data_IF_243766064174
#
_entry.id   IF_243766064174
#
_cell.length_a   1.000
_cell.length_b   1.000
_cell.length_c   1.000
_cell.angle_alpha   90.00
_cell.angle_beta   90.00
_cell.angle_gamma   90.00
#
_symmetry.space_group_name_H-M   'P 1'
#
loop_
_entity.id
_entity.type
_entity.pdbx_description
1 polymer ?
#
# COMPACT_ATOMS: atom_id res chain seq x y z
N UNK A 1 61.63 9.73 18.05
CA UNK A 1 60.20 9.93 19.16
C UNK A 1 59.65 10.89 18.32
N UNK A 2 58.10 10.34 18.01
CA UNK A 2 57.62 11.22 17.22
C UNK A 2 56.35 11.78 17.92
N UNK A 3 55.47 12.88 17.20
CA UNK A 3 54.30 13.12 17.80
C UNK A 3 53.03 12.97 16.86
N UNK A 4 52.12 11.74 17.39
CA UNK A 4 51.31 11.27 16.95
C UNK A 4 49.78 12.70 16.34
N UNK A 5 50.03 13.13 15.44
CA UNK A 5 49.09 14.25 14.86
C UNK A 5 47.64 13.11 14.94
N UNK A 6 46.87 12.94 15.52
CA UNK A 6 45.05 13.07 15.63
C UNK A 6 44.63 13.31 14.94
N UNK A 7 44.43 12.77 13.54
CA UNK A 7 43.34 13.56 12.78
C UNK A 7 41.80 13.06 13.14
N UNK A 8 40.88 13.57 13.47
CA UNK A 8 39.37 13.82 13.40
C UNK A 8 39.25 13.57 12.12
N UNK A 9 38.80 12.72 11.39
CA UNK A 9 38.15 12.66 9.93
C UNK A 9 36.77 12.60 10.62
N UNK A 10 36.04 13.59 10.71
CA UNK A 10 34.45 13.75 10.68
C UNK A 10 34.37 12.82 9.10
N UNK A 11 33.48 11.60 9.55
CA UNK A 11 32.84 11.27 8.27
C UNK A 11 31.33 11.61 7.92
N UNK A 12 31.45 12.78 7.41
CA UNK A 12 30.02 13.66 7.05
C UNK A 12 29.01 12.34 5.97
N UNK A 13 28.06 11.87 7.09
CA UNK A 13 27.66 11.03 6.46
C UNK A 13 26.39 11.40 5.56
N UNK A 14 26.49 11.83 3.80
CA UNK A 14 26.02 12.87 2.92
C UNK A 14 25.17 11.26 2.52
N UNK A 15 23.81 11.00 3.25
CA UNK A 15 22.90 10.53 3.18
C UNK A 15 22.47 10.95 1.65
N UNK A 16 22.35 9.93 1.03
CA UNK A 16 22.05 10.48 -0.97
C UNK A 16 21.06 9.86 -0.85
N UNK A 17 20.05 11.12 -0.55
CA UNK A 17 18.50 10.64 -1.31
C UNK A 17 18.82 10.36 -2.53
N UNK A 18 18.77 9.55 -3.25
CA UNK A 18 18.08 9.14 -4.17
C UNK A 18 17.21 9.51 -4.18
N UNK A 19 16.45 10.55 -5.22
CA UNK A 19 15.11 11.23 -5.34
C UNK A 19 14.48 10.10 -6.77
N UNK A 20 14.21 9.08 -5.79
CA UNK A 20 13.02 7.88 -6.79
C UNK A 20 12.17 8.65 -7.69
N UNK A 21 12.58 9.22 -8.80
CA UNK A 21 11.52 9.17 -9.56
C UNK A 21 10.66 7.62 -9.22
N UNK A 22 9.36 8.15 -8.97
CA UNK A 22 8.53 6.82 -8.78
C UNK A 22 8.21 5.88 -10.60
N UNK A 23 9.39 5.40 -10.78
CA UNK A 23 9.22 4.43 -12.12
C UNK A 23 8.36 3.18 -11.91
N UNK A 24 7.17 3.34 -12.28
CA UNK A 24 6.14 2.46 -11.94
C UNK A 24 6.82 1.04 -11.73
N UNK A 25 6.25 0.16 -11.19
CA UNK A 25 6.83 -0.79 -10.29
C UNK A 25 6.57 -1.62 -11.34
N UNK A 26 7.71 -2.60 -11.49
CA UNK A 26 7.50 -4.04 -12.86
C UNK A 26 5.98 -4.86 -11.79
N UNK A 27 5.65 -5.48 -12.76
CA UNK A 27 3.95 -5.58 -12.82
C UNK A 27 2.91 -4.88 -12.02
N UNK A 28 3.02 -3.16 -12.74
CA UNK A 28 1.28 -2.87 -12.24
C UNK A 28 0.77 -2.58 -14.03
N UNK A 29 1.56 -2.86 -14.78
CA UNK A 29 0.50 -3.06 -16.14
C UNK A 29 -0.50 -3.85 -16.37
N UNK A 30 -1.86 -3.37 -16.55
CA UNK A 30 -2.51 -4.52 -16.90
C UNK A 30 -2.80 -4.88 -18.47
N UNK A 31 -3.35 -5.98 -18.77
CA UNK A 31 -3.89 -6.42 -19.78
C UNK A 31 -5.86 -6.62 -19.76
N UNK A 32 -6.14 -6.42 -20.92
CA UNK A 32 -7.57 -6.35 -21.03
C UNK A 32 -7.96 -8.31 -21.25
N UNK A 33 -8.28 -8.98 -20.70
CA UNK A 33 -8.64 -10.18 -20.81
C UNK A 33 -10.00 -10.68 -21.57
N UNK A 34 -10.06 -12.05 -21.74
CA UNK A 34 -11.14 -12.60 -22.93
C UNK A 34 -12.75 -11.62 -22.09
N UNK A 35 -13.02 -11.97 -20.84
CA UNK A 35 -14.07 -11.57 -20.35
C UNK A 35 -14.08 -9.80 -20.56
N UNK A 36 -13.10 -9.37 -20.54
CA UNK A 36 -13.14 -7.60 -20.80
C UNK A 36 -12.13 -6.78 -19.51
N UNK A 37 -11.83 -7.71 -18.51
CA UNK A 37 -11.15 -7.06 -17.19
C UNK A 37 -9.80 -6.67 -18.02
N UNK A 38 -9.47 -5.42 -16.99
CA UNK A 38 -7.99 -5.24 -16.74
C UNK A 38 -7.40 -6.16 -15.63
N UNK A 39 -6.59 -7.39 -16.25
CA UNK A 39 -5.76 -7.75 -15.12
C UNK A 39 -4.44 -7.43 -15.46
N UNK A 40 -4.01 -7.34 -13.76
CA UNK A 40 -2.22 -6.57 -13.90
C UNK A 40 -1.59 -7.85 -13.91
N UNK A 41 -0.32 -7.89 -14.65
CA UNK A 41 1.21 -8.46 -14.74
C UNK A 41 1.44 -8.74 -13.18
N UNK A 42 1.23 -8.66 -12.34
CA UNK A 42 2.22 -8.69 -10.95
C UNK A 42 1.79 -10.47 -10.50
N UNK A 43 2.43 -10.26 -9.35
CA UNK A 43 2.11 -11.27 -8.30
C UNK A 43 0.97 -10.94 -7.06
N UNK A 44 -0.30 -11.46 -7.14
CA UNK A 44 -0.76 -11.41 -5.58
C UNK A 44 -0.13 -11.31 -4.62
N UNK A 45 -0.48 -11.09 -3.62
CA UNK A 45 -0.38 -11.09 -2.03
C UNK A 45 -0.13 -12.07 -1.60
N UNK A 46 0.62 -13.55 -1.39
CA UNK A 46 0.08 -14.72 -0.62
C UNK A 46 -1.22 -14.59 0.45
N UNK A 47 -0.48 -13.21 1.44
CA UNK A 47 -0.94 -13.33 2.07
C UNK A 47 -1.93 -12.04 2.85
N UNK A 48 -2.93 -11.75 3.57
CA UNK A 48 -3.09 -10.71 3.99
C UNK A 48 -4.65 -10.75 5.23
N UNK A 49 -5.01 -9.38 5.58
CA UNK A 49 -6.01 -9.35 6.86
C UNK A 49 -7.16 -10.36 5.87
N UNK A 50 -7.76 -11.40 7.17
CA UNK A 50 -9.51 -11.22 6.93
C UNK A 50 -9.97 -10.30 7.24
N UNK A 51 -10.78 -9.67 6.14
CA UNK A 51 -12.04 -8.10 6.76
C UNK A 51 -12.56 -8.71 8.05
N UNK A 52 -12.96 -7.68 8.99
CA UNK A 52 -13.47 -7.59 10.24
C UNK A 52 -13.09 -8.85 11.30
N UNK A 53 -11.79 -9.61 11.32
CA UNK A 53 -11.04 -10.30 11.94
C UNK A 53 -9.88 -9.31 12.03
N UNK A 54 -9.26 -10.17 13.37
CA UNK A 54 -7.44 -10.58 13.54
C UNK A 54 -6.86 -11.58 12.48
N UNK A 55 -7.26 -11.90 11.99
CA UNK A 55 -6.44 -13.47 11.46
C UNK A 55 -6.19 -12.67 10.56
N UNK A 56 -4.45 -13.28 10.03
CA UNK A 56 -4.01 -13.26 8.99
C UNK A 56 -4.16 -14.74 8.11
N UNK A 57 -4.32 -14.33 6.66
CA UNK A 57 -5.03 -15.73 6.13
C UNK A 57 -3.97 -16.00 4.75
N UNK A 58 -3.98 -17.25 4.09
CA UNK A 58 -3.77 -17.25 2.58
C UNK A 58 -4.93 -17.18 1.81
N UNK A 59 -4.49 -17.11 0.13
CA UNK A 59 -5.40 -16.89 -1.00
C UNK A 59 -6.65 -17.52 -0.53
N UNK A 60 -6.43 -18.80 -0.20
CA UNK A 60 -7.58 -19.80 0.08
C UNK A 60 -8.25 -19.59 1.38
N UNK A 61 -8.13 -18.58 2.37
CA UNK A 61 -8.55 -17.97 3.23
C UNK A 61 -8.66 -18.82 4.20
N UNK A 62 -7.61 -19.84 4.41
CA UNK A 62 -7.00 -20.59 5.50
C UNK A 62 -6.41 -19.79 6.72
N UNK A 63 -6.60 -19.67 8.01
CA UNK A 63 -5.36 -18.92 8.78
C UNK A 63 -4.31 -19.45 8.99
N UNK A 64 -2.98 -18.51 9.13
CA UNK A 64 -2.21 -18.66 9.31
C UNK A 64 -1.76 -18.27 10.59
N UNK A 65 -1.86 -16.67 11.51
CA UNK A 65 -1.35 -16.26 12.26
C UNK A 65 -2.17 -15.06 12.54
N UNK A 66 -2.12 -14.40 14.01
CA UNK A 66 -2.60 -13.32 14.23
C UNK A 66 -2.03 -11.79 13.60
N UNK A 67 -2.75 -10.40 13.44
CA UNK A 67 -2.03 -9.91 13.14
C UNK A 67 -0.98 -8.62 14.24
N UNK A 68 -1.71 -9.10 14.87
CA UNK A 68 -1.04 -8.97 16.18
C UNK A 68 0.47 -9.86 16.15
N UNK A 69 0.58 -10.64 15.64
CA UNK A 69 1.74 -11.53 15.46
C UNK A 69 2.35 -11.35 13.67
N UNK A 70 2.07 -10.48 13.09
CA UNK A 70 2.52 -10.19 11.92
C UNK A 70 3.38 -8.99 11.45
N UNK A 71 4.30 -8.96 10.53
CA UNK A 71 4.82 -7.84 10.35
C UNK A 71 5.24 -8.06 8.56
N UNK A 72 4.75 -6.95 7.24
CA UNK A 72 5.05 -7.13 6.52
C UNK A 72 6.53 -7.22 5.82
N UNK A 73 6.75 -8.15 4.77
CA UNK A 73 8.09 -8.06 4.17
C UNK A 73 8.40 -8.13 3.18
N UNK A 74 9.37 -8.11 2.75
CA UNK A 74 9.49 -7.43 1.11
C UNK A 74 9.52 -8.87 0.33
N UNK A 75 10.28 -9.23 -0.84
CA UNK A 75 10.08 -10.64 -1.25
C UNK A 75 11.56 -11.97 -0.63
N UNK A 76 12.16 -10.95 -0.56
CA UNK A 76 14.21 -11.70 0.35
C UNK A 76 13.42 -11.91 1.62
N UNK A 77 12.21 -11.52 1.95
CA UNK A 77 12.17 -11.80 3.47
C UNK A 77 12.38 -10.98 4.31
N UNK A 78 13.11 -9.66 4.11
CA UNK A 78 13.34 -8.30 5.40
C UNK A 78 12.15 -7.45 5.48
N UNK A 79 12.32 -7.33 6.65
CA UNK A 79 11.05 -6.81 7.21
C UNK A 79 11.04 -4.98 7.00
N UNK A 80 9.93 -4.70 6.09
CA UNK A 80 9.35 -3.31 5.80
C UNK A 80 9.76 -2.48 6.86
N UNK A 81 10.47 -1.53 6.58
CA UNK A 81 10.35 -0.05 7.39
C UNK A 81 9.18 0.59 6.97
N UNK A 82 8.87 1.20 8.45
CA UNK A 82 7.52 2.11 8.29
C UNK A 82 7.64 3.12 7.53
N UNK A 83 7.03 3.68 6.84
CA UNK A 83 7.12 4.57 5.45
C UNK A 83 5.89 5.02 4.80
N UNK A 84 5.84 6.35 4.35
CA UNK A 84 3.97 6.12 3.46
C UNK A 84 4.57 5.42 1.93
N UNK A 85 4.90 4.08 2.18
CA UNK A 85 5.37 3.15 0.71
C UNK A 85 4.24 2.71 0.82
N UNK A 86 3.92 2.61 -0.48
CA UNK A 86 2.82 1.84 -0.75
C UNK A 86 2.68 -0.10 -0.91
N UNK A 87 2.12 -0.79 -1.13
CA UNK A 87 1.74 -2.39 -1.40
C UNK A 87 2.72 -2.71 -2.57
N UNK A 88 3.88 -3.17 -2.74
CA UNK A 88 4.62 -3.51 -3.80
C UNK A 88 4.41 -5.11 -4.27
N UNK A 89 4.44 -5.41 -5.34
CA UNK A 89 5.04 -6.47 -5.77
C UNK A 89 5.78 -7.86 -4.58
N UNK A 90 5.31 -9.16 -4.39
CA UNK A 90 6.44 -9.81 -3.77
C UNK A 90 6.42 -9.17 -2.25
N UNK A 91 6.29 -8.27 -2.04
CA UNK A 91 5.67 -7.93 -0.78
C UNK A 91 4.80 -9.03 -0.02
N UNK A 92 4.65 -9.16 1.46
CA UNK A 92 4.08 -10.35 1.73
C UNK A 92 3.97 -10.43 3.55
N UNK A 93 3.17 -10.79 4.00
CA UNK A 93 2.75 -11.06 5.74
C UNK A 93 3.59 -12.09 6.18
N UNK A 94 4.53 -12.04 7.04
CA UNK A 94 5.16 -12.74 7.97
C UNK A 94 4.82 -13.01 9.46
N UNK A 95 4.83 -14.51 9.84
CA UNK A 95 4.84 -14.45 11.32
C UNK A 95 6.12 -14.04 11.78
N UNK A 96 5.96 -12.11 12.84
CA UNK A 96 7.07 -11.85 13.76
C UNK A 96 6.60 -11.50 14.58
N UNK A 97 7.36 -11.56 16.29
CA UNK A 97 6.86 -10.97 17.51
C UNK A 97 6.73 -9.41 17.21
N UNK A 98 5.79 -8.38 17.47
CA UNK A 98 5.97 -7.18 17.32
C UNK A 98 6.29 -6.82 18.93
N UNK A 99 6.31 -7.58 20.06
CA UNK A 99 7.07 -6.87 21.06
C UNK A 99 7.84 -5.42 21.32
N UNK A 100 8.84 -5.54 20.57
CA UNK A 100 9.90 -4.66 20.03
C UNK A 100 9.22 -3.32 19.16
N UNK A 101 8.23 -3.56 18.65
CA UNK A 101 7.73 -2.71 17.43
C UNK A 101 7.34 -1.65 18.48
N UNK A 102 7.30 -0.17 17.71
CA UNK A 102 6.30 1.29 18.29
C UNK A 102 4.88 0.86 18.08
N UNK A 103 4.31 1.91 18.32
CA UNK A 103 2.79 1.38 18.04
C UNK A 103 2.81 2.50 16.30
N UNK A 104 3.22 2.58 16.38
CA UNK A 104 3.61 3.34 14.29
C UNK A 104 3.66 2.53 13.40
N UNK A 105 5.13 1.48 14.31
CA UNK A 105 5.24 0.30 13.23
C UNK A 105 4.33 -0.31 13.32
N UNK A 106 3.89 -0.90 14.31
CA UNK A 106 2.18 -1.98 14.33
C UNK A 106 1.69 -1.04 12.99
N UNK A 107 1.38 -0.11 13.70
CA UNK A 107 0.05 0.31 12.74
C UNK A 107 0.77 0.53 11.42
N UNK A 108 2.06 0.69 10.65
CA UNK A 108 2.25 0.60 9.66
C UNK A 108 1.87 -1.12 9.26
N UNK A 109 2.51 -1.62 9.77
CA UNK A 109 2.33 -3.01 9.10
C UNK A 109 0.99 -3.42 9.13
N UNK A 110 -0.32 -3.11 10.18
CA UNK A 110 -1.46 -3.22 10.08
C UNK A 110 -2.04 -2.69 8.54
N UNK A 111 -1.78 -1.45 8.48
CA UNK A 111 -2.15 -0.87 7.31
C UNK A 111 -1.80 -2.10 5.83
N UNK A 112 -0.32 -2.24 5.91
CA UNK A 112 0.06 -2.96 4.99
C UNK A 112 -0.62 -4.45 4.97
N UNK A 113 -1.18 -4.88 6.36
CA UNK A 113 -2.28 -6.31 5.84
C UNK A 113 -3.86 -6.10 5.25
N UNK A 114 -4.24 -4.79 5.68
CA UNK A 114 -5.23 -4.19 5.07
C UNK A 114 -5.49 -4.04 3.64
N UNK A 115 -4.02 -3.32 2.98
CA UNK A 115 -4.09 -2.71 1.80
C UNK A 115 -3.64 -4.34 1.01
N UNK A 116 -3.21 -5.12 0.94
CA UNK A 116 -2.68 -6.33 0.37
C UNK A 116 -4.23 -6.71 0.14
N UNK A 117 -5.32 -7.59 1.05
CA UNK A 117 -6.21 -8.09 0.18
C UNK A 117 -7.11 -7.52 -0.84
N UNK A 118 -7.29 -5.80 -0.45
CA UNK A 118 -7.45 -4.94 -1.50
C UNK A 118 -7.39 -4.66 -2.84
N UNK A 119 -6.05 -4.35 -2.48
CA UNK A 119 -4.93 -4.54 -3.82
C UNK A 119 -5.06 -6.05 -4.94
N UNK A 120 -5.08 -7.08 -3.92
CA UNK A 120 -5.58 -8.16 -4.23
C UNK A 120 -6.80 -8.28 -5.65
N UNK A 121 -7.86 -7.79 -4.68
CA UNK A 121 -9.31 -7.65 -5.42
C UNK A 121 -9.57 -6.56 -6.16
N UNK A 122 -8.74 -5.64 -6.56
CA UNK A 122 -8.94 -4.83 -7.83
C UNK A 122 -7.72 -5.76 -8.91
N UNK A 123 -6.45 -5.90 -8.57
CA UNK A 123 -5.95 -5.85 -9.31
C UNK A 123 -5.98 -7.28 -9.83
N UNK A 124 -6.24 -8.23 -9.48
CA UNK A 124 -6.48 -9.92 -10.11
C UNK A 124 -8.07 -10.37 -9.74
N UNK A 125 -8.37 -10.19 -8.92
CA UNK A 125 -9.73 -10.93 -8.39
C UNK A 125 -10.86 -10.41 -8.65
N UNK A 126 -10.91 -9.51 -9.31
CA UNK A 126 -12.22 -8.60 -9.38
C UNK A 126 -13.29 -8.80 -10.43
N UNK A 127 -13.13 -10.00 -11.42
CA UNK A 127 -14.04 -10.94 -12.04
C UNK A 127 -14.79 -11.82 -11.02
N UNK A 128 -14.33 -12.34 -10.10
CA UNK A 128 -15.20 -12.68 -9.29
C UNK A 128 -15.56 -11.91 -7.57
N UNK A 129 -14.96 -10.69 -7.66
CA UNK A 129 -15.17 -9.72 -6.63
C UNK A 129 -17.29 -9.37 -6.64
N UNK A 130 -17.35 -9.80 -5.82
CA UNK A 130 -19.01 -9.07 -5.56
C UNK A 130 -19.22 -7.67 -4.59
N UNK A 131 -19.99 -7.21 -5.17
CA UNK A 131 -20.43 -6.03 -4.16
C UNK A 131 -20.25 -6.01 -2.63
N UNK A 132 -20.88 -6.87 -2.38
CA UNK A 132 -21.16 -7.19 -0.53
C UNK A 132 -19.15 -7.59 -0.20
N UNK A 133 -18.36 -8.21 -0.83
CA UNK A 133 -16.94 -8.72 -0.87
C UNK A 133 -16.26 -7.41 -0.59
N UNK A 134 -16.41 -7.10 -1.93
CA UNK A 134 -16.23 -5.54 -1.78
C UNK A 134 -16.22 -4.48 -0.40
N UNK A 135 -17.39 -4.14 -0.20
CA UNK A 135 -17.54 -3.51 1.17
C UNK A 135 -17.17 -3.87 2.37
N UNK A 136 -17.00 -5.32 2.30
CA UNK A 136 -16.25 -5.99 3.62
C UNK A 136 -14.71 -5.53 3.52
N UNK A 137 -14.29 -5.72 2.51
CA UNK A 137 -12.77 -6.00 2.37
C UNK A 137 -12.65 -3.94 2.53
N UNK A 138 -13.34 -2.86 2.08
CA UNK A 138 -12.64 -2.06 2.31
C UNK A 138 -13.38 -0.86 3.41
N UNK A 139 -13.76 -1.55 4.35
CA UNK A 139 -14.69 -1.51 5.75
C UNK A 139 -13.77 -0.28 6.74
N UNK A 140 -12.62 -0.84 6.69
CA UNK A 140 -11.80 -0.29 7.17
C UNK A 140 -11.29 1.48 6.73
N UNK A 141 -10.94 1.90 5.91
CA UNK A 141 -11.11 3.15 4.80
C UNK A 141 -12.58 3.68 4.72
N UNK A 142 -13.53 3.10 4.56
CA UNK A 142 -15.39 3.41 4.98
C UNK A 142 -15.33 3.84 6.71
N UNK A 143 -15.04 3.03 7.35
CA UNK A 143 -15.00 3.65 9.16
C UNK A 143 -14.27 5.27 9.23
N UNK A 144 -13.46 4.89 8.17
CA UNK A 144 -12.78 6.19 8.74
C UNK A 144 -13.06 7.55 7.59
N UNK A 145 -13.65 7.72 6.60
CA UNK A 145 -14.03 8.35 5.59
C UNK A 145 -12.84 8.64 4.17
N UNK A 146 -12.74 7.57 4.56
CA UNK A 146 -10.73 7.78 3.54
C UNK A 146 -11.62 7.28 1.83
N UNK A 147 -11.44 8.07 1.01
CA UNK A 147 -11.78 7.68 -0.50
C UNK A 147 -13.10 7.58 -1.05
N UNK A 148 -13.99 8.60 -0.10
CA UNK A 148 -15.72 8.76 -0.05
C UNK A 148 -15.85 8.99 -1.83
N UNK A 149 -15.84 9.91 -2.08
CA UNK A 149 -15.75 10.55 -3.77
C UNK A 149 -15.33 10.43 -4.63
N UNK A 150 -15.94 9.94 -5.81
CA UNK A 150 -15.22 9.79 -7.42
C UNK A 150 -15.03 11.54 -7.99
N UNK A 151 -14.40 11.79 -8.21
CA UNK A 151 -14.45 12.52 -9.41
C UNK A 151 -13.23 12.92 -11.23
N UNK A 152 -14.29 13.14 -11.89
CA UNK A 152 -13.56 12.28 -13.12
C UNK A 152 -13.83 13.42 -14.27
N UNK A 153 -14.26 14.33 -14.26
CA UNK A 153 -14.24 15.75 -14.75
C UNK A 153 -12.87 17.14 -14.98
N UNK A 154 -12.07 16.47 -14.55
CA UNK A 154 -10.49 16.91 -14.14
C UNK A 154 -9.86 17.03 -15.93
N UNK A 155 -9.48 18.41 -16.10
CA UNK A 155 -9.11 18.45 -17.63
C UNK A 155 -7.61 17.47 -17.55
N UNK A 156 -7.02 17.01 -16.52
CA UNK A 156 -5.45 16.30 -16.88
C UNK A 156 -5.53 14.98 -15.70
N UNK A 157 -5.50 14.26 -15.88
CA UNK A 157 -5.38 12.51 -15.57
C UNK A 157 -5.05 12.94 -14.12
N UNK A 158 -4.00 14.13 -13.44
CA UNK A 158 -3.87 13.99 -11.86
C UNK A 158 -5.11 14.80 -10.99
N UNK A 159 -6.11 15.60 -11.89
CA UNK A 159 -6.85 16.05 -11.08
C UNK A 159 -8.36 15.20 -10.86
N UNK A 160 -8.40 13.89 -11.83
CA UNK A 160 -9.09 12.98 -11.43
C UNK A 160 -9.07 12.19 -10.63
N UNK A 161 -9.67 11.28 -9.63
CA UNK A 161 -9.53 10.53 -8.57
C UNK A 161 -10.61 9.78 -8.54
N UNK A 162 -10.69 8.37 -7.94
CA UNK A 162 -11.57 7.13 -7.47
C UNK A 162 -11.64 7.73 -6.00
N UNK A 163 -13.35 7.26 -5.88
CA UNK A 163 -13.27 6.54 -4.72
C UNK A 163 -13.59 5.35 -4.40
N UNK A 164 -13.92 5.03 -3.49
CA UNK A 164 -14.10 3.40 -3.43
C UNK A 164 -15.11 2.48 -3.95
N UNK A 165 -16.27 2.86 -3.83
CA UNK A 165 -17.21 2.66 -5.12
C UNK A 165 -16.65 3.14 -6.50
N UNK A 166 -16.06 4.26 -7.31
CA UNK A 166 -16.08 4.80 -7.88
C UNK A 166 -14.49 3.63 -8.72
N UNK A 167 -13.78 3.24 -8.01
CA UNK A 167 -12.37 2.41 -8.20
C UNK A 167 -13.22 0.52 -8.29
N UNK A 168 -14.02 0.40 -8.10
CA UNK A 168 -14.56 -0.79 -8.02
C UNK A 168 -15.52 -0.59 -9.23
N UNK A 169 -16.27 0.10 -9.91
CA UNK A 169 -16.85 0.60 -10.95
C UNK A 169 -16.19 0.31 -12.27
N UNK A 170 -14.93 0.98 -11.69
CA UNK A 170 -14.38 1.33 -13.17
C UNK A 170 -13.59 0.01 -13.29
N UNK A 171 -13.41 -1.10 -12.22
CA UNK A 171 -12.65 -2.14 -12.52
C UNK A 171 -13.33 -3.24 -12.93
N UNK A 172 -14.61 -3.47 -12.77
CA UNK A 172 -15.67 -4.23 -13.08
C UNK A 172 -15.85 -3.68 -14.38
N UNK A 173 -15.71 -2.63 -14.82
CA UNK A 173 -16.06 -2.25 -16.31
C UNK A 173 -15.18 -1.64 -16.75
N UNK A 174 -14.17 -1.91 -17.14
CA UNK A 174 -13.02 -0.83 -17.74
C UNK A 174 -13.19 -0.46 -19.01
N UNK A 175 -14.10 -0.74 -19.88
CA UNK A 175 -14.61 -0.22 -21.23
C UNK A 175 -13.46 -0.47 -22.19
N UNK A 176 -12.45 -1.60 -22.17
CA UNK A 176 -11.28 -1.96 -22.51
C UNK A 176 -10.52 -0.87 -22.75
N UNK A 177 -10.37 -0.33 -21.67
CA UNK A 177 -9.03 1.00 -21.23
C UNK A 177 -7.81 0.11 -20.32
N UNK A 178 -7.40 0.87 -20.73
CA UNK A 178 -6.01 0.40 -19.34
C UNK A 178 -6.43 1.63 -18.23
N UNK A 179 -6.86 0.98 -17.41
CA UNK A 179 -6.77 1.89 -15.47
C UNK A 179 -5.82 1.60 -14.93
N UNK A 180 -4.51 0.89 -14.85
CA UNK A 180 -3.35 0.89 -14.29
C UNK A 180 -3.26 2.20 -13.26
N UNK A 181 -3.19 3.38 -14.05
CA UNK A 181 -3.20 4.50 -13.24
C UNK A 181 -3.85 4.65 -12.22
N UNK A 182 -5.51 4.95 -12.30
CA UNK A 182 -6.64 4.94 -11.91
C UNK A 182 -6.54 4.03 -10.56
N UNK A 183 -5.99 2.75 -10.76
CA UNK A 183 -6.13 1.70 -9.74
C UNK A 183 -5.05 1.83 -8.84
N UNK A 184 -3.98 2.03 -9.43
CA UNK A 184 -2.83 2.49 -8.63
C UNK A 184 -2.41 3.98 -7.78
N UNK A 185 -3.37 4.70 -8.15
CA UNK A 185 -3.31 6.22 -7.59
C UNK A 185 -4.52 6.16 -6.26
N UNK A 186 -5.59 5.15 -6.72
CA UNK A 186 -6.53 4.88 -5.49
C UNK A 186 -5.71 3.55 -4.41
N UNK A 187 -5.01 2.80 -4.69
CA UNK A 187 -4.08 2.12 -4.12
C UNK A 187 -3.51 2.95 -2.95
N UNK A 188 -2.16 4.21 -3.53
CA UNK A 188 -1.08 4.56 -3.01
C UNK A 188 -1.79 5.37 -2.14
N UNK A 189 -3.32 5.93 -2.56
CA UNK A 189 -3.55 7.63 -1.75
C UNK A 189 -4.59 6.75 -0.56
N UNK A 190 -5.27 5.91 -0.83
CA UNK A 190 -6.14 4.65 0.27
C UNK A 190 -5.03 4.36 1.24
N UNK A 191 -3.65 4.01 1.25
CA UNK A 191 -2.75 3.22 1.96
C UNK A 191 -2.27 4.32 2.88
N UNK A 192 -1.68 5.54 2.34
CA UNK A 192 -1.39 6.74 2.74
C UNK A 192 -2.37 7.38 3.87
N UNK A 193 -3.65 7.95 3.27
CA UNK A 193 -4.80 8.46 4.40
C UNK A 193 -4.70 7.26 4.95
N UNK A 194 -4.88 6.16 5.06
CA UNK A 194 -5.06 5.55 6.07
C UNK A 194 -3.95 4.87 7.42
N UNK A 195 -2.92 5.36 6.89
CA UNK A 195 -1.73 5.51 7.72
C UNK A 195 -2.03 7.01 8.74
N UNK A 196 -1.78 8.14 7.84
CA UNK A 196 -2.52 9.39 8.59
C UNK A 196 -3.77 8.98 9.85
N UNK A 197 -4.47 8.21 9.70
CA UNK A 197 -5.62 8.25 10.75
C UNK A 197 -5.19 7.30 11.69
N UNK A 198 -4.32 6.72 11.77
CA UNK A 198 -3.86 5.27 12.51
C UNK A 198 -2.69 5.33 13.52
N UNK A 199 -1.71 6.47 12.62
CA UNK A 199 0.19 7.32 13.02
C UNK A 199 -0.15 8.28 13.87
N UNK A 200 0.99 8.45 14.68
CA UNK A 200 0.87 9.38 15.48
C UNK A 200 1.50 10.46 14.66
N UNK A 201 1.35 11.95 15.02
CA UNK A 201 1.54 13.43 14.82
C UNK A 201 2.62 13.19 14.15
N UNK A 202 3.85 12.85 14.78
CA UNK A 202 5.49 12.49 14.34
C UNK A 202 5.30 11.76 13.13
N UNK A 203 4.47 10.26 12.89
CA UNK A 203 4.80 9.80 12.05
C UNK A 203 4.22 10.64 10.48
N UNK A 204 3.05 11.22 10.98
CA UNK A 204 2.20 12.17 9.95
C UNK A 204 3.47 13.31 9.56
N UNK A 205 3.95 13.60 10.17
CA UNK A 205 4.99 14.87 9.81
C UNK A 205 6.30 13.78 8.80
N UNK A 206 6.49 13.08 9.69
CA UNK A 206 7.40 12.17 8.42
C UNK A 206 6.64 11.97 7.17
N UNK A 207 5.62 11.25 7.18
CA UNK A 207 4.65 11.18 5.60
C UNK A 207 4.81 12.79 4.67
N UNK A 208 4.42 13.63 5.51
CA UNK A 208 4.83 14.89 4.48
C UNK A 208 5.88 15.38 4.45
N UNK A 209 6.82 14.95 4.97
CA UNK A 209 8.18 15.54 4.64
C UNK A 209 9.17 14.47 3.60
N UNK A 210 8.92 13.04 3.38
CA UNK A 210 9.01 12.41 2.53
C UNK A 210 8.25 12.46 1.30
N UNK A 211 6.69 13.03 1.62
CA UNK A 211 6.24 12.82 0.26
C UNK A 211 6.12 13.16 -1.18
N UNK A 212 6.56 12.43 -2.04
CA UNK A 212 6.79 12.88 -3.41
C UNK A 212 6.18 13.96 -4.20
N UNK A 213 5.18 14.63 -3.78
CA UNK A 213 4.31 15.56 -4.16
C UNK A 213 4.52 17.23 -3.64
N UNK A 214 5.22 16.94 -2.34
CA UNK A 214 5.34 18.02 -1.37
C UNK A 214 4.21 18.47 -0.97
N UNK A 215 2.94 17.75 -0.86
CA UNK A 215 1.87 18.26 -0.23
C UNK A 215 1.90 17.16 1.19
N UNK A 216 0.79 17.92 1.93
CA UNK A 216 0.77 17.02 3.14
C UNK A 216 -0.34 16.32 2.43
N UNK A 217 -0.23 15.02 3.07
CA UNK A 217 -1.28 13.85 2.50
C UNK A 217 -2.02 13.40 3.61
N UNK A 218 -1.63 14.09 4.87
CA UNK A 218 -2.48 14.01 6.08
C UNK A 218 -3.35 15.52 6.18
#
# INVERSE_FOLDING_TARGET
MNPIRIFLIAVLFVAVFSSMKVEAAEGDDCNIDSEGYCIFTGTPHQTGLQPDTNNVVDRQGNFLFSIDQSVAANSTGEILQASGRPAFDGDDLIEYSQENLSEDEKAFHKVMAIMYPIRNALMYDIANLTQSQWEILVMELEIREIKETTYTDGPTPKDNYYGRQGVFDLAKDPDGKDITNEVMKFLEEGSIYLLCHVTSDEFNQMLQDSHPEGHDPC
#
